data_IF_356226667310
#
_entry.id   IF_356226667310
#
_cell.length_a   1.000
_cell.length_b   1.000
_cell.length_c   1.000
_cell.angle_alpha   90.00
_cell.angle_beta   90.00
_cell.angle_gamma   90.00
#
_symmetry.space_group_name_H-M   'P 1'
#
loop_
_entity.id
_entity.type
_entity.pdbx_description
1 polymer ?
#
# COMPACT_ATOMS: atom_id res chain seq x y z
N UNK A 1 7.60 38.65 -33.76
CA UNK A 1 8.80 38.20 -34.18
C UNK A 1 9.78 39.07 -33.42
N UNK A 2 10.23 38.43 -32.31
CA UNK A 2 11.30 37.14 -32.28
C UNK A 2 11.06 36.14 -31.09
N UNK A 3 11.07 35.12 -31.37
CA UNK A 3 10.89 33.58 -29.95
C UNK A 3 11.98 33.72 -30.20
N UNK A 4 12.87 34.24 -28.96
CA UNK A 4 14.42 33.54 -28.11
C UNK A 4 13.73 32.30 -27.83
N UNK A 5 14.08 31.25 -28.32
CA UNK A 5 13.92 29.19 -28.13
C UNK A 5 14.82 29.62 -27.00
N UNK A 6 14.71 29.39 -25.23
CA UNK A 6 15.48 28.78 -24.54
C UNK A 6 15.92 27.18 -25.07
N UNK A 7 16.94 27.57 -25.16
CA UNK A 7 17.86 26.59 -25.38
C UNK A 7 17.71 25.05 -24.30
N UNK A 8 17.80 23.86 -24.80
CA UNK A 8 17.43 23.06 -23.73
C UNK A 8 19.00 23.17 -22.83
N UNK A 9 18.70 23.40 -21.51
CA UNK A 9 19.71 23.26 -20.40
C UNK A 9 20.53 22.09 -20.63
N UNK A 10 21.23 22.18 -21.01
CA UNK A 10 22.22 20.76 -20.74
C UNK A 10 22.38 20.85 -19.02
N UNK A 11 22.29 18.95 -19.33
CA UNK A 11 22.27 18.94 -17.65
C UNK A 11 23.41 18.96 -16.54
N UNK A 12 22.95 19.83 -16.08
CA UNK A 12 24.45 21.03 -15.06
C UNK A 12 25.00 19.63 -14.32
N UNK A 13 26.19 19.98 -14.66
CA UNK A 13 27.27 19.48 -13.98
C UNK A 13 27.30 18.84 -12.82
N UNK A 14 26.30 20.03 -11.93
CA UNK A 14 25.63 19.26 -10.53
C UNK A 14 25.14 18.44 -10.38
N UNK A 15 25.12 17.26 -11.17
CA UNK A 15 24.81 15.47 -10.91
C UNK A 15 26.09 15.12 -9.44
N UNK A 16 27.34 15.96 -10.48
CA UNK A 16 28.44 15.04 -9.25
C UNK A 16 29.20 16.21 -9.09
N UNK A 17 29.28 16.84 -8.18
CA UNK A 17 30.24 17.52 -7.57
C UNK A 17 31.13 17.00 -6.57
N UNK A 18 32.11 16.36 -6.83
CA UNK A 18 33.34 15.26 -6.26
C UNK A 18 33.58 16.21 -5.47
N UNK A 19 33.16 16.39 -4.51
CA UNK A 19 33.42 17.21 -2.86
C UNK A 19 32.10 16.30 -1.90
N UNK A 20 31.45 15.63 -2.36
CA UNK A 20 30.82 14.78 -1.31
C UNK A 20 28.91 15.48 -1.10
N UNK A 21 28.74 16.28 -2.13
CA UNK A 21 27.61 16.81 -1.66
C UNK A 21 26.37 16.54 -2.92
N UNK A 22 25.42 16.10 -2.34
CA UNK A 22 24.32 15.50 -3.27
C UNK A 22 23.29 16.82 -2.93
N UNK A 23 22.84 17.41 -4.19
CA UNK A 23 22.04 18.07 -4.24
C UNK A 23 20.34 17.71 -4.64
N UNK A 24 19.44 18.02 -3.24
CA UNK A 24 18.18 17.55 -3.13
C UNK A 24 17.39 18.14 -4.70
N UNK A 25 17.09 19.18 -4.14
CA UNK A 25 16.67 20.67 -5.09
C UNK A 25 16.21 19.67 -6.16
N UNK A 26 17.16 19.85 -6.98
CA UNK A 26 17.49 19.16 -8.94
C UNK A 26 17.19 17.92 -8.88
N UNK A 27 17.19 16.80 -7.51
CA UNK A 27 17.11 15.76 -8.07
C UNK A 27 15.69 14.77 -7.84
N UNK A 28 14.65 15.98 -7.07
CA UNK A 28 13.41 15.35 -6.79
C UNK A 28 12.87 14.92 -8.13
N UNK A 29 12.31 14.27 -8.44
CA UNK A 29 11.69 13.58 -9.29
C UNK A 29 10.42 14.11 -9.88
N UNK A 30 10.11 14.47 -10.87
CA UNK A 30 9.03 15.00 -11.49
C UNK A 30 7.70 14.10 -11.20
N UNK A 31 6.91 14.35 -10.09
CA UNK A 31 5.82 13.68 -9.99
C UNK A 31 4.72 14.63 -9.45
N UNK A 32 3.49 13.91 -8.87
CA UNK A 32 2.79 14.32 -8.05
C UNK A 32 2.92 14.28 -6.74
N UNK A 33 2.15 14.75 -6.22
CA UNK A 33 2.53 15.05 -4.46
C UNK A 33 1.37 13.25 -3.88
N UNK A 34 0.31 14.00 -4.83
CA UNK A 34 -0.76 12.37 -5.04
C UNK A 34 -0.10 11.06 -5.27
N UNK A 35 0.60 11.02 -6.76
CA UNK A 35 1.81 9.94 -6.79
C UNK A 35 2.57 9.75 -5.58
N UNK A 36 3.05 10.38 -5.19
CA UNK A 36 4.52 10.41 -3.74
C UNK A 36 3.56 9.25 -3.21
N UNK A 37 2.52 10.19 -2.72
CA UNK A 37 1.68 9.62 -1.18
C UNK A 37 1.34 8.19 -1.56
N UNK A 38 0.44 7.71 -2.51
CA UNK A 38 -0.02 6.74 -3.35
C UNK A 38 1.25 5.64 -3.12
N UNK A 39 2.56 6.27 -3.53
CA UNK A 39 3.74 5.10 -3.23
C UNK A 39 3.99 4.88 -1.80
N UNK A 40 3.62 5.71 -1.30
CA UNK A 40 4.15 5.57 0.52
C UNK A 40 3.35 4.90 1.24
N UNK A 41 2.25 4.88 0.34
CA UNK A 41 1.15 4.48 1.03
C UNK A 41 0.83 2.99 0.97
N UNK A 42 1.39 2.55 -0.39
CA UNK A 42 1.33 1.32 -0.84
C UNK A 42 2.22 0.84 0.23
N UNK A 43 3.88 1.40 -0.04
CA UNK A 43 4.99 0.65 0.69
C UNK A 43 4.65 0.27 2.22
N UNK A 44 4.20 1.13 2.95
CA UNK A 44 3.09 1.64 4.29
C UNK A 44 1.98 0.04 4.77
N UNK A 45 1.81 -0.44 3.31
CA UNK A 45 0.69 -1.38 4.00
C UNK A 45 -0.53 -0.18 4.29
N UNK A 46 -1.01 0.82 3.83
CA UNK A 46 -1.87 1.82 4.64
C UNK A 46 -2.94 2.41 3.69
N UNK A 47 -4.24 2.87 3.84
CA UNK A 47 -5.23 2.76 3.25
C UNK A 47 -5.55 4.49 3.76
N UNK A 48 -5.82 5.10 2.78
CA UNK A 48 -6.52 6.80 3.30
C UNK A 48 -7.72 6.71 4.00
N UNK A 49 -8.31 7.44 5.12
CA UNK A 49 -9.28 7.19 5.37
C UNK A 49 -9.91 9.01 6.18
N UNK A 50 -10.71 9.32 5.22
CA UNK A 50 -10.73 11.06 5.56
C UNK A 50 -12.00 10.54 7.48
N UNK A 51 -11.26 11.81 7.65
CA UNK A 51 -12.04 11.97 9.25
C UNK A 51 -13.64 12.95 8.98
N UNK A 52 -14.69 12.44 9.31
CA UNK A 52 -15.80 12.79 8.67
C UNK A 52 -16.10 14.37 9.86
N UNK A 53 -16.44 15.47 8.89
CA UNK A 53 -16.44 16.76 9.29
C UNK A 53 -15.18 17.42 9.78
N UNK A 54 -14.62 16.78 9.39
CA UNK A 54 -12.88 17.78 9.31
C UNK A 54 -12.18 17.76 8.14
N UNK A 55 -11.33 18.47 7.88
CA UNK A 55 -9.96 18.22 6.24
C UNK A 55 -8.77 17.22 6.61
N UNK A 56 -9.37 16.53 7.93
CA UNK A 56 -8.12 15.55 7.95
C UNK A 56 -7.92 14.15 7.49
N UNK A 57 -7.02 13.92 6.75
CA UNK A 57 -7.20 12.38 6.04
C UNK A 57 -6.18 11.42 6.83
N UNK A 58 -6.27 10.38 7.80
CA UNK A 58 -5.62 9.68 8.32
C UNK A 58 -5.25 8.33 7.50
N UNK A 59 -3.73 7.89 7.28
CA UNK A 59 -3.53 6.82 7.32
C UNK A 59 -3.25 5.42 8.10
N UNK A 60 -4.60 4.47 7.71
CA UNK A 60 -4.90 3.14 8.39
C UNK A 60 -4.01 1.88 7.79
N UNK A 61 -3.67 0.84 8.58
CA UNK A 61 -3.37 -0.19 8.22
C UNK A 61 -4.50 -0.96 8.67
N UNK A 62 -4.49 -2.36 8.86
CA UNK A 62 -5.16 -3.44 9.22
C UNK A 62 -4.69 -3.62 10.58
N UNK A 63 -3.40 -3.81 10.63
CA UNK A 63 -3.18 -3.61 12.52
C UNK A 63 -3.64 -2.42 13.21
N UNK A 64 -3.63 -1.44 12.37
CA UNK A 64 -4.74 -0.16 13.28
C UNK A 64 -6.03 -0.44 13.72
N UNK A 65 -6.82 -1.40 12.96
CA UNK A 65 -8.41 -1.71 13.15
C UNK A 65 -7.76 -3.21 14.08
N UNK A 66 -7.16 -3.69 14.00
CA UNK A 66 -6.99 -4.42 15.13
C UNK A 66 -7.03 -4.26 16.64
N UNK A 67 -5.75 -3.19 16.56
CA UNK A 67 -5.89 -2.31 17.67
C UNK A 67 -7.23 -2.19 18.45
N UNK A 68 -7.76 -1.59 17.49
CA UNK A 68 -9.34 -0.93 17.97
C UNK A 68 -9.86 -2.47 18.43
N UNK A 69 -9.79 -3.32 18.43
CA UNK A 69 -10.54 -4.60 19.17
C UNK A 69 -11.35 -4.23 20.54
N UNK A 70 -10.84 -3.28 21.58
CA UNK A 70 -11.49 -3.08 22.56
C UNK A 70 -12.84 -2.20 22.31
N UNK A 71 -12.82 -1.70 21.00
CA UNK A 71 -13.75 -0.65 21.09
C UNK A 71 -14.66 -0.99 19.92
N UNK A 72 -14.21 -2.74 19.80
CA UNK A 72 -15.13 -2.98 18.67
C UNK A 72 -16.96 -2.67 18.59
N UNK A 73 -17.85 -2.52 17.84
CA UNK A 73 -19.25 -2.40 17.50
C UNK A 73 -19.36 -3.91 17.88
N UNK A 74 -20.58 -3.49 18.92
CA UNK A 74 -21.14 -4.90 19.30
C UNK A 74 -22.36 -4.91 18.59
N UNK A 75 -22.31 -5.83 17.12
CA UNK A 75 -23.46 -6.09 16.31
C UNK A 75 -24.33 -7.49 17.19
N UNK A 76 -23.73 -7.79 18.08
CA UNK A 76 -24.80 -9.46 18.01
C UNK A 76 -26.02 -9.08 18.13
N UNK A 77 -26.36 -8.46 18.79
CA UNK A 77 -28.13 -8.09 18.47
C UNK A 77 -28.95 -7.63 17.82
N UNK A 78 -27.98 -6.65 16.82
CA UNK A 78 -28.23 -6.18 15.84
C UNK A 78 -28.24 -7.10 14.55
N UNK A 79 -27.58 -8.04 14.75
CA UNK A 79 -27.67 -8.88 13.30
C UNK A 79 -29.26 -9.86 13.17
N UNK A 80 -29.94 -9.48 12.03
CA UNK A 80 -31.08 -10.20 11.44
C UNK A 80 -31.20 -11.77 11.21
N UNK A 81 -31.09 -12.49 11.99
CA UNK A 81 -30.76 -13.45 11.79
C UNK A 81 -31.88 -14.39 10.39
N UNK A 82 -31.31 -14.70 9.52
CA UNK A 82 -31.77 -15.08 8.39
C UNK A 82 -32.36 -16.36 8.16
N UNK A 83 -32.09 -17.52 9.36
CA UNK A 83 -32.09 -18.91 9.18
C UNK A 83 -31.90 -19.13 10.95
N UNK A 84 -32.73 -20.33 11.73
CA UNK A 84 -32.47 -20.85 13.23
C UNK A 84 -31.36 -21.18 13.29
N UNK A 85 -29.91 -21.57 12.71
CA UNK A 85 -28.75 -21.89 12.43
C UNK A 85 -27.96 -20.18 12.39
N UNK A 86 -27.23 -20.42 13.62
CA UNK A 86 -26.43 -19.17 13.73
C UNK A 86 -25.51 -19.45 12.22
N UNK A 87 -25.40 -19.24 11.32
CA UNK A 87 -25.12 -19.51 9.73
C UNK A 87 -25.00 -18.05 9.20
N UNK A 88 -23.90 -17.53 8.61
CA UNK A 88 -24.07 -16.08 7.66
C UNK A 88 -24.57 -16.55 7.04
N UNK A 89 -25.54 -15.18 6.55
CA UNK A 89 -26.54 -15.14 5.07
C UNK A 89 -25.64 -15.92 4.14
N UNK A 90 -24.56 -15.29 3.72
CA UNK A 90 -23.84 -15.34 2.69
C UNK A 90 -22.32 -15.41 3.36
N UNK A 91 -21.68 -16.15 2.60
CA UNK A 91 -19.81 -16.96 2.82
C UNK A 91 -19.58 -16.59 1.39
N UNK A 92 -18.36 -15.69 1.63
CA UNK A 92 -17.05 -15.35 0.35
C UNK A 92 -16.03 -15.99 0.70
N UNK A 93 -15.13 -16.71 -0.04
CA UNK A 93 -13.74 -17.47 0.09
C UNK A 93 -12.64 -16.18 -0.47
N UNK A 94 -13.26 -15.92 -1.08
CA UNK A 94 -12.52 -14.91 -2.43
C UNK A 94 -12.71 -13.21 -2.35
N UNK A 95 -11.49 -12.71 -1.98
CA UNK A 95 -11.48 -11.05 -2.12
C UNK A 95 -11.55 -10.80 -3.78
N UNK A 96 -12.02 -9.76 -3.59
CA UNK A 96 -12.39 -8.85 -5.41
C UNK A 96 -11.14 -8.78 -5.82
N UNK A 97 -10.69 -9.02 -6.56
CA UNK A 97 -9.58 -8.22 -7.57
C UNK A 97 -8.43 -8.94 -6.15
N UNK A 98 -8.11 -10.28 -5.82
CA UNK A 98 -7.12 -11.01 -5.86
C UNK A 98 -7.03 -12.36 -6.49
N UNK A 99 -5.77 -12.97 -6.85
CA UNK A 99 -4.97 -13.63 -7.13
C UNK A 99 -4.51 -14.64 -6.24
N UNK A 100 -3.93 -16.02 -6.56
CA UNK A 100 -3.12 -16.70 -5.75
C UNK A 100 -2.01 -15.92 -5.10
N UNK A 101 -1.16 -15.40 -5.96
CA UNK A 101 -0.01 -14.22 -5.74
C UNK A 101 -0.40 -13.10 -6.70
N UNK A 102 -0.34 -12.25 -5.48
CA UNK A 102 -0.39 -10.56 -5.91
C UNK A 102 0.78 -9.84 -5.91
N UNK A 103 1.16 -9.27 -6.85
CA UNK A 103 2.73 -8.60 -7.06
C UNK A 103 2.45 -7.76 -6.89
N UNK A 104 3.80 -7.08 -5.43
CA UNK A 104 4.02 -5.60 -5.49
C UNK A 104 5.88 -5.36 -6.18
N UNK A 105 5.51 -4.23 -7.12
CA UNK A 105 6.73 -4.03 -7.47
C UNK A 105 7.22 -2.83 -8.43
N UNK A 106 8.57 -2.81 -7.99
CA UNK A 106 8.96 -1.56 -8.18
C UNK A 106 8.61 -1.32 -10.06
N UNK A 107 8.78 0.07 -10.34
CA UNK A 107 8.62 0.65 -11.57
C UNK A 107 10.14 -0.23 -12.34
N UNK A 108 9.90 -0.87 -13.85
CA UNK A 108 11.01 -1.53 -14.35
C UNK A 108 11.91 0.15 -15.01
N UNK A 109 13.16 -0.90 -14.82
CA UNK A 109 14.60 0.03 -15.16
C UNK A 109 15.85 -0.62 -15.76
N UNK A 110 16.23 -0.40 -16.44
CA UNK A 110 17.33 -1.58 -17.17
C UNK A 110 18.49 -1.31 -16.15
N UNK A 111 18.79 -0.24 -15.80
CA UNK A 111 19.63 0.07 -14.86
C UNK A 111 19.99 -0.72 -13.46
N UNK A 112 19.31 -1.78 -12.83
CA UNK A 112 18.80 -2.31 -12.17
C UNK A 112 18.66 -3.54 -12.47
N UNK A 113 19.82 -4.77 -11.95
CA UNK A 113 19.56 -6.10 -11.88
C UNK A 113 19.22 -6.82 -10.53
N UNK A 114 18.95 -5.97 -9.13
CA UNK A 114 18.05 -6.87 -8.44
C UNK A 114 17.21 -7.25 -9.08
N UNK A 115 16.48 -8.55 -8.04
CA UNK A 115 14.76 -8.38 -7.88
C UNK A 115 14.48 -7.74 -6.53
N UNK A 116 13.34 -6.42 -6.69
CA UNK A 116 12.98 -5.69 -5.55
C UNK A 116 11.69 -5.80 -5.13
N UNK A 117 11.05 -6.59 -6.32
CA UNK A 117 9.26 -7.33 -6.06
C UNK A 117 9.00 -8.30 -4.79
N UNK A 118 7.86 -8.08 -4.57
CA UNK A 118 7.45 -9.24 -3.56
C UNK A 118 6.03 -9.34 -3.70
N UNK A 119 5.07 -10.25 -2.63
CA UNK A 119 4.20 -10.56 -2.88
C UNK A 119 3.13 -11.24 -2.02
N UNK A 120 2.13 -11.01 -1.71
CA UNK A 120 0.72 -11.29 -1.10
C UNK A 120 -0.24 -12.41 -1.72
N UNK A 121 0.00 -13.54 -1.04
CA UNK A 121 -0.59 -14.44 -1.16
C UNK A 121 -1.83 -14.96 -0.25
N UNK A 122 -3.05 -15.31 -1.50
CA UNK A 122 -4.03 -15.86 -0.70
C UNK A 122 -4.06 -17.53 -1.29
N UNK A 123 -4.64 -18.00 -0.59
CA UNK A 123 -4.88 -19.84 -0.75
C UNK A 123 -6.17 -20.13 -1.41
N UNK A 124 -6.22 -19.95 -2.56
CA UNK A 124 -7.72 -20.23 -2.89
C UNK A 124 -7.49 -20.48 -4.44
N UNK A 125 -7.24 -21.72 -4.68
CA UNK A 125 -6.98 -22.49 -5.79
C UNK A 125 -8.00 -22.09 -6.78
N UNK A 126 -9.11 -21.61 -7.27
CA UNK A 126 -9.56 -21.44 -8.05
C UNK A 126 -9.58 -19.85 -8.59
N UNK A 127 -8.65 -18.87 -7.86
CA UNK A 127 -8.65 -17.20 -8.37
C UNK A 127 -7.36 -17.99 -9.68
N UNK A 128 -7.27 -16.52 -10.13
CA UNK A 128 -5.66 -16.26 -11.39
C UNK A 128 -4.82 -16.56 -10.41
N UNK A 129 -4.24 -17.30 -11.26
CA UNK A 129 -2.40 -17.71 -10.61
C UNK A 129 -1.39 -16.58 -9.95
N UNK A 130 -1.66 -15.33 -10.45
CA UNK A 130 -0.99 -14.12 -10.20
C UNK A 130 -1.48 -13.40 -10.85
N UNK A 131 -1.11 -12.08 -10.50
CA UNK A 131 -1.79 -10.63 -11.36
C UNK A 131 -0.53 -9.62 -10.26
N UNK A 132 -0.46 -8.53 -11.21
CA UNK A 132 0.08 -7.22 -10.64
C UNK A 132 -1.30 -6.69 -10.00
N UNK A 133 -0.52 -6.14 -8.24
CA UNK A 133 -1.48 -5.74 -7.48
C UNK A 133 -1.02 -4.38 -7.25
N UNK A 134 0.24 -3.83 -7.26
CA UNK A 134 0.23 -2.33 -7.53
C UNK A 134 1.92 -2.16 -7.98
N UNK A 135 2.19 -1.40 -9.25
CA UNK A 135 3.51 -0.63 -9.39
C UNK A 135 3.86 0.47 -8.80
N UNK A 136 5.00 0.32 -8.56
CA UNK A 136 5.11 2.01 -7.63
C UNK A 136 6.25 3.16 -9.16
N UNK A 137 5.94 3.89 -9.10
CA UNK A 137 6.46 5.34 -10.10
C UNK A 137 7.75 4.97 -10.20
N UNK A 138 8.20 4.67 -8.63
CA UNK A 138 9.96 4.23 -8.29
C UNK A 138 10.51 3.02 -8.81
N UNK A 139 11.26 3.22 -9.47
CA UNK A 139 12.48 1.56 -9.79
C UNK A 139 13.11 1.00 -8.29
N UNK A 140 13.51 -0.09 -8.03
CA UNK A 140 14.59 -0.56 -7.25
C UNK A 140 15.51 -0.08 -7.46
N UNK A 141 16.71 0.05 -5.92
CA UNK A 141 17.87 0.36 -6.17
C UNK A 141 19.20 -0.67 -6.10
N UNK A 142 19.64 -1.04 -6.87
CA UNK A 142 21.45 -1.81 -6.38
C UNK A 142 22.02 -1.48 -5.40
N UNK A 143 22.59 -2.17 -4.85
CA UNK A 143 23.53 -1.57 -3.58
C UNK A 143 25.18 -1.89 -3.59
N UNK A 144 25.93 -1.30 -3.78
CA UNK A 144 27.00 -1.15 -3.56
C UNK A 144 27.63 -1.48 -1.98
N UNK A 145 28.15 -2.07 -1.75
CA UNK A 145 28.25 -2.42 0.16
C UNK A 145 26.97 -1.37 0.49
N UNK A 146 26.83 -0.46 1.58
CA UNK A 146 26.36 0.24 2.44
C UNK A 146 25.27 1.47 1.77
N UNK A 147 26.11 1.58 0.17
CA UNK A 147 25.47 2.78 -0.59
C UNK A 147 24.32 2.25 -1.68
N UNK A 148 23.20 2.99 -2.01
CA UNK A 148 22.78 2.97 -2.97
C UNK A 148 23.28 3.26 -4.71
N UNK A 149 23.31 2.47 -5.13
CA UNK A 149 24.02 2.47 -6.54
C UNK A 149 23.35 2.57 -7.89
N UNK A 150 23.11 3.85 -8.50
CA UNK A 150 22.64 3.98 -10.19
C UNK A 150 23.83 4.42 -10.77
N UNK A 151 23.65 3.63 -11.78
CA UNK A 151 24.41 3.59 -13.00
C UNK A 151 23.76 5.02 -13.77
N UNK A 152 24.60 6.11 -14.00
CA UNK A 152 23.91 6.90 -14.86
C UNK A 152 24.71 7.10 -15.88
N UNK A 153 25.54 6.54 -16.06
CA UNK A 153 26.24 6.44 -17.35
C UNK A 153 26.42 4.81 -18.43
N UNK A 154 26.29 4.99 -19.46
CA UNK A 154 26.77 3.41 -20.19
C UNK A 154 27.80 4.15 -20.75
N UNK A 155 29.16 2.97 -21.33
CA UNK A 155 30.01 3.18 -22.01
C UNK A 155 30.15 2.47 -23.39
N UNK A 156 30.02 3.35 -24.59
CA UNK A 156 30.12 2.85 -25.87
C UNK A 156 31.52 1.89 -26.30
N UNK A 157 31.71 0.77 -27.01
CA UNK A 157 32.51 0.21 -27.68
C UNK A 157 33.94 0.62 -27.84
N UNK A 158 34.11 2.27 -28.02
CA UNK A 158 35.54 2.88 -27.98
C UNK A 158 36.04 3.32 -26.58
N UNK A 159 34.41 3.59 -25.55
CA UNK A 159 34.96 3.77 -24.35
C UNK A 159 34.19 5.12 -23.74
N UNK A 160 33.71 5.75 -24.72
CA UNK A 160 33.20 7.36 -24.33
C UNK A 160 31.32 7.13 -23.55
N UNK A 161 31.51 8.05 -22.65
CA UNK A 161 30.20 7.88 -21.74
C UNK A 161 28.84 8.45 -22.34
N UNK A 162 27.75 7.86 -22.20
CA UNK A 162 26.79 8.41 -22.68
C UNK A 162 26.05 8.72 -21.47
N UNK A 163 25.19 9.58 -20.61
CA UNK A 163 24.23 9.35 -19.87
C UNK A 163 23.07 8.65 -19.96
N UNK A 164 22.04 7.60 -19.30
CA UNK A 164 21.11 7.35 -19.69
C UNK A 164 20.53 7.28 -18.63
N UNK A 165 18.97 6.96 -19.22
CA UNK A 165 17.51 7.62 -18.49
C UNK A 165 17.50 6.52 -17.51
N UNK A 166 17.13 6.76 -16.35
CA UNK A 166 17.16 6.45 -15.38
C UNK A 166 15.77 6.61 -14.73
N UNK A 167 14.67 5.62 -13.76
CA UNK A 167 13.38 6.01 -13.46
C UNK A 167 14.14 6.55 -11.80
N UNK A 168 13.06 7.49 -10.91
CA UNK A 168 13.30 7.78 -9.64
C UNK A 168 13.61 6.83 -8.84
N UNK A 169 13.84 7.03 -7.33
CA UNK A 169 14.49 6.27 -6.74
C UNK A 169 14.16 6.49 -5.13
N UNK A 170 13.10 6.17 -4.52
CA UNK A 170 13.06 6.60 -2.64
C UNK A 170 14.01 5.66 -2.43
N UNK A 171 14.75 5.97 -1.53
CA UNK A 171 16.56 5.58 -0.45
C UNK A 171 15.65 6.26 0.97
N UNK A 172 16.02 5.26 1.91
CA UNK A 172 16.42 5.96 3.50
C UNK A 172 17.83 6.49 3.28
N UNK A 173 17.83 7.93 4.27
CA UNK A 173 18.81 8.20 5.02
C UNK A 173 18.97 7.15 5.90
N UNK A 174 20.55 6.77 5.76
CA UNK A 174 21.68 6.34 6.96
C UNK A 174 22.74 7.76 7.62
N UNK A 175 23.04 7.84 8.58
CA UNK A 175 24.19 8.71 8.96
C UNK A 175 25.24 7.69 8.76
N UNK A 176 26.64 8.33 8.18
CA UNK A 176 27.53 7.75 8.14
C UNK A 176 28.52 8.46 8.78
N UNK A 177 28.86 8.46 9.95
CA UNK A 177 29.79 9.37 10.82
C UNK A 177 29.92 11.20 10.28
N UNK A 178 28.74 11.48 10.46
CA UNK A 178 28.16 12.98 10.67
C UNK A 178 28.23 13.39 8.99
N UNK A 179 27.86 12.27 7.96
CA UNK A 179 27.58 12.46 6.42
C UNK A 179 26.12 11.45 6.81
N UNK A 180 25.38 11.86 5.46
CA UNK A 180 24.15 11.14 4.82
C UNK A 180 24.94 10.64 3.67
N UNK A 181 24.11 9.24 3.74
CA UNK A 181 23.95 8.11 3.17
C UNK A 181 22.04 7.36 2.37
N UNK A 182 22.41 7.48 1.05
CA UNK A 182 21.47 6.71 0.81
C UNK A 182 21.30 5.15 0.56
N UNK A 183 20.71 4.60 1.24
CA UNK A 183 20.25 3.02 1.17
C UNK A 183 19.25 2.58 0.85
N UNK A 184 19.22 1.58 0.41
CA UNK A 184 18.16 0.87 -0.34
C UNK A 184 17.62 -0.63 0.47
N UNK A 185 18.45 -0.64 1.19
CA UNK A 185 18.35 -2.00 2.32
C UNK A 185 16.65 -2.01 3.27
N UNK A 186 16.15 -2.84 2.94
CA UNK A 186 14.80 -2.72 3.86
C UNK A 186 14.09 -2.26 3.31
N UNK A 187 14.39 -1.70 1.74
CA UNK A 187 12.90 -1.32 0.80
C UNK A 187 12.82 -2.39 -0.07
N UNK A 188 12.93 -3.09 -0.22
CA UNK A 188 12.28 -5.00 -1.12
C UNK A 188 11.39 -4.74 -0.97
N UNK A 189 10.54 -4.94 -1.65
CA UNK A 189 8.88 -5.46 -1.23
C UNK A 189 8.79 -6.87 -0.71
N UNK A 190 9.49 -7.54 -0.58
CA UNK A 190 9.88 -8.73 0.61
C UNK A 190 9.74 -8.54 1.99
N UNK A 191 11.06 -7.45 2.16
CA UNK A 191 10.99 -6.60 3.53
C UNK A 191 9.87 -6.31 4.09
N UNK A 192 9.70 -4.85 3.04
CA UNK A 192 8.09 -4.16 3.23
C UNK A 192 7.29 -4.97 3.48
N UNK A 193 6.70 -5.84 2.98
CA UNK A 193 5.58 -6.93 3.33
C UNK A 193 5.62 -7.45 4.87
N UNK A 194 6.88 -8.33 4.68
CA UNK A 194 7.41 -8.85 5.93
C UNK A 194 7.38 -7.85 7.17
N UNK A 195 7.48 -6.51 7.19
CA UNK A 195 7.23 -5.39 7.60
C UNK A 195 6.22 -4.72 8.50
N UNK A 196 4.93 -4.43 7.06
CA UNK A 196 4.20 -3.55 7.47
C UNK A 196 2.71 -3.87 6.99
N UNK A 197 2.85 -6.03 6.34
CA UNK A 197 1.55 -6.21 5.77
C UNK A 197 1.00 -7.34 6.59
N UNK A 198 2.10 -7.94 7.89
CA UNK A 198 1.47 -8.83 8.38
C UNK A 198 0.12 -9.22 8.85
N UNK A 199 -0.39 -8.40 9.60
CA UNK A 199 -1.77 -8.49 9.62
C UNK A 199 -2.62 -8.54 8.65
N UNK A 200 -2.48 -7.87 7.72
CA UNK A 200 -3.40 -8.29 6.38
C UNK A 200 -2.96 -9.20 5.48
N UNK A 201 -2.01 -9.73 4.96
CA UNK A 201 -1.33 -11.04 5.12
C UNK A 201 -2.51 -12.08 5.34
N UNK A 202 -2.51 -12.24 6.83
CA UNK A 202 -2.85 -12.71 7.75
C UNK A 202 -4.75 -13.44 6.98
N UNK A 203 -5.17 -11.96 6.87
CA UNK A 203 -6.41 -11.36 6.80
C UNK A 203 -7.16 -12.11 5.54
N UNK A 204 -6.08 -11.80 4.64
CA UNK A 204 -6.37 -12.33 2.69
C UNK A 204 -6.11 -13.65 2.36
N UNK A 205 -4.85 -14.51 3.36
CA UNK A 205 -4.41 -15.65 2.95
C UNK A 205 -5.15 -16.79 2.78
N UNK A 206 -6.80 -16.99 3.79
CA UNK A 206 -7.44 -17.16 3.34
C UNK A 206 -8.98 -16.57 3.62
N UNK A 207 -8.95 -15.92 3.14
CA UNK A 207 -9.90 -14.77 3.52
C UNK A 207 -11.67 -15.60 3.74
N UNK A 208 -12.53 -14.63 4.52
CA UNK A 208 -13.74 -15.02 5.21
C UNK A 208 -14.41 -13.65 5.28
N UNK A 209 -15.15 -13.50 3.96
CA UNK A 209 -16.03 -12.54 4.17
C UNK A 209 -17.71 -13.11 4.36
N UNK A 210 -18.15 -12.18 5.20
CA UNK A 210 -19.40 -13.00 5.49
C UNK A 210 -20.60 -11.63 5.29
N UNK A 211 -22.02 -12.04 4.47
CA UNK A 211 -22.76 -10.58 4.56
C UNK A 211 -23.59 -10.86 5.29
N UNK A 212 -24.12 -9.69 5.66
CA UNK A 212 -25.10 -10.21 7.16
C UNK A 212 -26.25 -8.58 6.68
N UNK A 213 -27.25 -9.05 7.24
CA UNK A 213 -28.26 -8.13 7.03
C UNK A 213 -28.03 -7.53 8.81
N UNK A 214 -28.33 -6.17 9.33
CA UNK A 214 -28.24 -5.32 10.77
C UNK A 214 -29.38 -4.44 10.82
N UNK A 215 -29.62 -4.44 11.80
CA UNK A 215 -30.40 -3.19 12.33
C UNK A 215 -29.34 -2.43 12.75
N UNK A 216 -29.28 -1.04 12.03
CA UNK A 216 -28.72 0.03 12.23
C UNK A 216 -29.17 1.90 12.33
N UNK A 217 -28.91 2.51 13.22
CA UNK A 217 -30.29 3.64 12.83
C UNK A 217 -29.43 4.71 11.95
N UNK A 218 -30.11 5.70 11.78
CA UNK A 218 -29.88 6.87 11.04
C UNK A 218 -28.41 7.40 11.32
N UNK A 219 -28.33 7.29 12.85
CA UNK A 219 -27.54 8.31 13.77
C UNK A 219 -26.40 7.49 13.91
N UNK A 220 -26.58 5.81 13.55
CA UNK A 220 -25.04 5.04 13.95
C UNK A 220 -24.82 5.10 12.73
N UNK A 221 -25.44 5.37 11.53
CA UNK A 221 -24.66 5.37 10.43
C UNK A 221 -23.76 6.29 10.12
N UNK A 222 -24.31 7.34 10.70
CA UNK A 222 -23.51 8.77 10.07
C UNK A 222 -22.11 8.61 11.18
N UNK A 223 -22.63 8.42 12.62
CA UNK A 223 -21.54 8.09 13.56
C UNK A 223 -20.36 7.24 13.34
N UNK A 224 -20.81 6.09 11.89
CA UNK A 224 -19.89 4.65 11.98
C UNK A 224 -18.57 4.75 11.41
N UNK A 225 -17.59 4.35 12.47
CA UNK A 225 -16.54 4.62 11.92
C UNK A 225 -15.89 3.35 11.43
N UNK A 226 -15.83 3.49 10.02
CA UNK A 226 -15.05 2.20 9.09
C UNK A 226 -14.08 1.46 9.78
N UNK A 227 -13.50 1.75 10.12
CA UNK A 227 -11.66 1.64 10.70
C UNK A 227 -11.94 0.53 11.82
N UNK A 228 -13.06 1.10 12.72
CA UNK A 228 -13.65 0.34 14.24
C UNK A 228 -14.44 -1.11 13.48
N UNK A 229 -14.10 -1.76 14.23
CA UNK A 229 -13.80 -3.59 14.10
C UNK A 229 -15.28 -3.63 14.65
N UNK A 230 -15.97 -4.87 13.87
CA UNK A 230 -17.70 -5.25 14.83
C UNK A 230 -17.28 -6.76 15.03
N UNK A 231 -17.81 -6.55 16.08
CA UNK A 231 -17.97 -8.22 16.93
C UNK A 231 -19.51 -8.96 16.73
N UNK A 232 -19.07 -9.93 16.63
CA UNK A 232 -20.90 -11.08 16.32
C UNK A 232 -20.52 -11.76 16.87
N UNK A 233 -20.90 -11.90 18.19
CA UNK A 233 -21.12 -13.00 18.83
C UNK A 233 -22.06 -14.62 19.07
N UNK A 234 -22.55 -14.38 17.84
CA UNK A 234 -22.72 -16.06 17.00
C UNK A 234 -21.98 -16.68 16.46
N UNK A 235 -20.80 -15.98 16.22
CA UNK A 235 -19.34 -16.33 15.11
C UNK A 235 -18.80 -16.55 16.44
N UNK A 236 -18.19 -15.93 17.26
CA UNK A 236 -17.37 -15.65 18.04
C UNK A 236 -16.08 -14.87 17.71
N UNK A 237 -16.19 -13.82 16.62
CA UNK A 237 -15.23 -13.32 15.40
C UNK A 237 -15.55 -11.85 15.68
N UNK A 238 -14.18 -11.37 15.64
CA UNK A 238 -14.15 -9.71 14.84
C UNK A 238 -14.07 -9.84 13.40
N UNK A 239 -14.19 -8.74 13.23
CA UNK A 239 -14.48 -8.23 11.64
C UNK A 239 -14.03 -6.76 11.38
N UNK A 240 -13.36 -6.68 10.09
CA UNK A 240 -13.25 -5.59 9.74
C UNK A 240 -14.43 -5.25 8.75
N UNK A 241 -14.90 -3.52 8.74
CA UNK A 241 -15.81 -3.52 7.95
C UNK A 241 -16.17 -3.15 6.34
N UNK A 242 -16.38 -3.93 5.23
CA UNK A 242 -15.64 -3.45 4.09
C UNK A 242 -16.81 -2.73 3.56
N UNK A 243 -17.62 -3.25 3.64
CA UNK A 243 -18.91 -2.05 3.27
C UNK A 243 -20.17 -2.15 4.11
N UNK A 244 -21.27 -1.20 3.95
CA UNK A 244 -22.67 -0.53 4.93
C UNK A 244 -23.05 0.12 3.73
N UNK A 245 -24.36 -0.96 3.53
CA UNK A 245 -25.40 -0.41 2.14
C UNK A 245 -26.72 -0.33 3.18
N UNK A 246 -27.27 1.14 3.72
CA UNK A 246 -28.53 1.18 4.45
C UNK A 246 -29.83 0.80 3.12
N UNK A 247 -30.65 0.08 3.57
CA UNK A 247 -31.72 -0.06 2.93
C UNK A 247 -33.22 1.06 3.49
N UNK A 248 -34.35 1.29 3.45
CA UNK A 248 -35.32 2.22 3.52
C UNK A 248 -35.26 2.12 4.70
N UNK A 249 -35.65 0.88 5.66
CA UNK A 249 -36.16 0.12 6.77
C UNK A 249 -35.64 0.24 7.92
N UNK A 250 -34.27 0.94 8.02
CA UNK A 250 -33.33 0.77 9.67
C UNK A 250 -32.36 -0.30 9.34
N UNK A 251 -31.88 -1.12 8.44
CA UNK A 251 -31.44 -2.08 8.41
C UNK A 251 -30.18 -2.05 7.29
N UNK A 252 -29.25 -2.39 7.48
CA UNK A 252 -28.42 -2.23 6.45
C UNK A 252 -27.26 -3.96 6.00
N UNK A 253 -27.62 -3.99 4.84
CA UNK A 253 -26.16 -5.03 4.13
C UNK A 253 -25.16 -4.60 4.63
N UNK A 254 -24.27 -5.92 5.30
CA UNK A 254 -23.10 -5.31 5.90
C UNK A 254 -21.69 -6.36 4.82
N UNK A 255 -20.58 -6.32 4.52
CA UNK A 255 -19.74 -7.12 4.55
C UNK A 255 -18.07 -6.98 5.04
N UNK A 256 -18.47 -8.10 5.52
CA UNK A 256 -17.39 -7.89 6.31
C UNK A 256 -16.25 -9.06 6.44
N UNK A 257 -14.95 -8.46 7.00
CA UNK A 257 -13.76 -9.53 6.35
C UNK A 257 -13.44 -10.10 8.22
N UNK A 258 -13.44 -11.03 7.95
CA UNK A 258 -12.98 -11.86 9.34
C UNK A 258 -11.40 -11.86 9.82
N UNK A 259 -11.30 -10.46 10.84
CA UNK A 259 -10.08 -10.62 11.21
C UNK A 259 -9.49 -11.75 12.48
N UNK A 260 -8.27 -11.95 12.25
CA UNK A 260 -7.41 -13.14 13.04
C UNK A 260 -7.23 -12.29 14.50
N UNK A 261 -8.17 -12.54 15.16
CA UNK A 261 -7.77 -11.50 16.77
C UNK A 261 -8.41 -12.31 17.69
#
# INVERSE_FOLDING_TARGET
MENSLVSPKQPDESILNGNGHYPIIPNLPDMTQLDFIKAISTMLGVFAYPIEGTNIIRFMSVDDIIKKKEQAYNWTRRVIASYMANKPKEMKFTIDGFAQRNILKYKDDDTVKGNYSGEITCLISSLEKSREMAELKFAGCDMRGITAFIRLYKYDGEGKAELQKVQPRILLEENNGGLSNGTFTQLSFTDIIKRFYTSFQNAVYTPKIIKEKIEITEKDLRDLDMTTPAYLAQYGKYYAILSVTAENTGIANVELLQLDI
#
